data_IF_638614183222
#
_entry.id   IF_638614183222
#
_cell.length_a   1.000
_cell.length_b   1.000
_cell.length_c   1.000
_cell.angle_alpha   90.00
_cell.angle_beta   90.00
_cell.angle_gamma   90.00
#
_symmetry.space_group_name_H-M   'P 1'
#
loop_
_entity.id
_entity.type
_entity.pdbx_description
1 polymer ?
#
# COMPACT_ATOMS: atom_id res chain seq x y z
N UNK A 1 -9.82 24.79 -6.02
CA UNK A 1 -10.56 23.72 -6.40
C UNK A 1 -10.38 22.93 -5.18
N UNK A 2 -11.01 22.31 -4.18
CA UNK A 2 -11.42 21.58 -2.86
C UNK A 2 -10.80 20.17 -3.42
N UNK A 3 -9.66 19.43 -2.37
CA UNK A 3 -9.43 18.08 -2.81
C UNK A 3 -10.07 17.36 -1.84
N UNK A 4 -9.84 16.48 -1.78
CA UNK A 4 -10.27 15.05 -0.86
C UNK A 4 -9.14 15.31 0.24
N UNK A 5 -7.94 15.28 -0.14
CA UNK A 5 -7.45 15.36 1.04
C UNK A 5 -7.68 16.76 2.09
N UNK A 6 -7.73 17.99 1.35
CA UNK A 6 -8.47 18.88 1.69
C UNK A 6 -9.26 18.67 2.54
N UNK A 7 -10.57 18.15 2.63
CA UNK A 7 -11.43 17.98 2.97
C UNK A 7 -10.80 16.73 4.51
N UNK A 8 -10.51 15.74 3.79
CA UNK A 8 -9.68 14.90 5.16
C UNK A 8 -8.79 15.93 6.20
N UNK A 9 -7.96 16.89 6.02
CA UNK A 9 -7.58 18.43 6.44
C UNK A 9 -7.87 18.52 7.55
N UNK A 10 -9.41 18.98 6.81
CA UNK A 10 -10.52 19.76 7.89
C UNK A 10 -11.02 19.35 9.10
N UNK A 11 -11.03 18.12 8.47
CA UNK A 11 -12.24 16.69 9.33
C UNK A 11 -11.11 17.17 10.49
N UNK A 12 -9.75 16.45 10.22
CA UNK A 12 -8.80 15.76 11.43
C UNK A 12 -8.43 17.12 12.18
N UNK A 13 -8.72 18.52 11.26
CA UNK A 13 -8.42 19.63 12.25
C UNK A 13 -9.21 20.37 13.40
N UNK A 14 -10.44 19.76 12.63
CA UNK A 14 -12.24 20.02 13.26
C UNK A 14 -11.78 18.94 14.68
N UNK A 15 -11.71 17.71 14.51
CA UNK A 15 -11.60 16.53 15.60
C UNK A 15 -10.46 15.72 15.90
N UNK A 16 -9.06 16.74 16.24
CA UNK A 16 -8.02 16.36 16.29
C UNK A 16 -7.77 14.75 17.04
N UNK A 17 -8.57 14.86 18.50
CA UNK A 17 -8.71 13.19 18.96
C UNK A 17 -9.61 12.02 18.35
N UNK A 18 -10.20 12.71 17.16
CA UNK A 18 -11.15 11.27 16.82
C UNK A 18 -10.58 10.53 15.20
N UNK A 19 -10.59 9.33 15.49
CA UNK A 19 -10.00 8.62 14.48
C UNK A 19 -10.71 8.63 12.78
N UNK A 20 -10.08 8.71 11.97
CA UNK A 20 -10.57 8.73 10.84
C UNK A 20 -11.54 7.12 10.29
N UNK A 21 -12.20 5.79 11.31
CA UNK A 21 -11.97 4.88 10.82
C UNK A 21 -12.54 4.57 9.54
N UNK A 22 -13.25 5.31 8.38
CA UNK A 22 -13.75 5.07 6.96
C UNK A 22 -12.95 5.07 6.19
N UNK A 23 -11.37 5.40 6.29
CA UNK A 23 -10.81 5.51 5.21
C UNK A 23 -10.43 4.23 4.88
N UNK A 24 -10.47 3.03 5.10
CA UNK A 24 -10.09 1.53 4.90
C UNK A 24 -11.71 1.41 3.53
N UNK A 25 -12.13 2.19 3.65
CA UNK A 25 -13.54 1.93 2.59
C UNK A 25 -13.00 1.97 1.02
N UNK A 26 -12.06 3.29 1.11
CA UNK A 26 -11.64 4.00 0.07
C UNK A 26 -11.02 3.37 -0.45
N UNK A 27 -10.03 2.20 0.09
CA UNK A 27 -8.77 1.10 -0.91
C UNK A 27 -9.70 0.42 -1.50
N UNK A 28 -9.81 0.68 -2.56
CA UNK A 28 -10.20 -0.38 -3.92
C UNK A 28 -9.69 -0.62 -5.02
N UNK A 29 -9.85 -1.70 -5.41
CA UNK A 29 -9.09 -2.46 -6.28
C UNK A 29 -9.19 -2.11 -7.59
N UNK A 30 -10.22 -1.12 -8.14
CA UNK A 30 -10.06 -0.69 -9.74
C UNK A 30 -8.76 0.33 -9.32
N UNK A 31 -9.07 1.19 -8.19
CA UNK A 31 -7.85 2.18 -8.80
C UNK A 31 -7.24 1.86 -8.89
N UNK A 32 -6.53 1.03 -8.10
CA UNK A 32 -5.11 0.05 -7.96
C UNK A 32 -4.67 -0.54 -9.14
N UNK A 33 -5.58 -1.10 -9.91
CA UNK A 33 -5.63 -1.71 -11.09
C UNK A 33 -5.39 -0.41 -12.33
N UNK A 34 -6.13 0.82 -12.23
CA UNK A 34 -5.32 1.53 -13.04
C UNK A 34 -4.67 1.98 -12.92
N UNK A 35 -3.80 2.48 -11.77
CA UNK A 35 -2.36 2.73 -11.34
C UNK A 35 -1.33 2.06 -12.12
N UNK A 36 -1.34 0.24 -11.59
CA UNK A 36 -0.42 -0.20 -12.61
C UNK A 36 -0.54 -0.36 -13.44
N UNK A 37 -1.32 -0.09 -14.64
CA UNK A 37 -1.56 0.65 -15.85
C UNK A 37 -1.08 1.77 -16.07
N UNK A 38 -0.79 2.71 -15.51
CA UNK A 38 -0.56 3.88 -15.71
C UNK A 38 1.34 3.57 -15.36
N UNK A 39 1.90 3.21 -14.58
CA UNK A 39 3.55 2.25 -14.48
C UNK A 39 3.61 2.86 -15.80
N UNK A 40 5.47 3.19 -15.11
CA UNK A 40 5.92 2.87 -16.80
C UNK A 40 7.13 1.16 -16.80
N UNK A 41 7.06 0.27 -18.07
CA UNK A 41 7.21 -0.86 -17.83
C UNK A 41 8.70 -0.73 -17.66
N UNK A 42 9.49 0.04 -17.95
CA UNK A 42 11.09 0.20 -18.57
C UNK A 42 11.72 0.36 -17.22
N UNK A 43 11.46 0.44 -16.12
CA UNK A 43 12.04 0.67 -14.79
C UNK A 43 12.77 -0.44 -14.21
N UNK A 44 13.69 -0.61 -13.40
CA UNK A 44 14.68 -1.45 -13.03
C UNK A 44 13.50 -1.95 -11.60
N UNK A 45 14.19 -3.75 -11.50
CA UNK A 45 13.17 -3.92 -10.49
C UNK A 45 13.80 -4.11 -9.44
N UNK A 46 12.71 -3.99 -8.26
CA UNK A 46 12.93 -4.05 -6.76
C UNK A 46 13.88 -4.60 -6.11
N UNK A 47 14.10 -5.09 -5.06
CA UNK A 47 14.64 -5.67 -4.04
C UNK A 47 14.25 -7.45 -4.11
N UNK A 48 13.09 -7.58 -4.49
CA UNK A 48 12.21 -8.76 -4.99
C UNK A 48 12.43 -9.38 -6.31
N UNK A 49 12.76 -8.15 -7.03
CA UNK A 49 13.07 -8.33 -8.41
C UNK A 49 12.44 -8.79 -9.46
N UNK A 50 11.14 -8.88 -8.94
CA UNK A 50 9.76 -8.49 -9.46
C UNK A 50 9.81 -7.21 -10.29
N UNK A 51 9.05 -7.32 -12.08
CA UNK A 51 8.96 -6.40 -12.65
C UNK A 51 7.50 -5.80 -12.68
N UNK A 52 7.02 -5.04 -13.29
CA UNK A 52 6.19 -4.52 -13.64
C UNK A 52 5.36 -5.76 -14.47
N UNK A 53 5.37 -6.40 -15.51
CA UNK A 53 5.40 -7.22 -16.51
C UNK A 53 4.59 -8.47 -15.58
N UNK A 54 5.87 -8.98 -14.84
CA UNK A 54 5.86 -10.15 -13.50
C UNK A 54 4.72 -9.68 -12.65
N UNK A 55 4.59 -8.70 -12.22
CA UNK A 55 3.09 -8.35 -11.41
C UNK A 55 2.73 -8.72 -11.77
N UNK A 56 2.23 -8.95 -13.08
CA UNK A 56 1.18 -8.05 -14.08
C UNK A 56 0.16 -9.30 -14.57
N UNK A 57 1.24 -10.34 -14.42
CA UNK A 57 0.88 -11.91 -14.75
C UNK A 57 -0.01 -12.24 -14.11
N UNK A 58 -0.06 -12.11 -12.54
CA UNK A 58 -1.45 -12.45 -11.65
C UNK A 58 -1.97 -11.12 -11.14
N UNK A 59 -2.03 -10.15 -11.82
CA UNK A 59 -2.63 -8.82 -11.39
C UNK A 59 -4.07 -8.51 -10.42
N UNK A 60 -4.83 -10.15 -10.77
CA UNK A 60 -5.98 -9.38 -9.53
C UNK A 60 -5.51 -10.14 -8.21
N UNK A 61 -4.96 -11.14 -8.44
CA UNK A 61 -4.99 -11.94 -6.90
C UNK A 61 -3.82 -11.04 -6.43
N UNK A 62 -2.63 -10.45 -6.51
CA UNK A 62 -1.68 -9.45 -6.19
C UNK A 62 -2.52 -8.57 -5.67
N UNK A 63 -3.35 -7.62 -6.11
CA UNK A 63 -3.93 -6.54 -5.88
C UNK A 63 -5.03 -7.09 -4.55
N UNK A 64 -5.86 -8.31 -4.65
CA UNK A 64 -6.82 -8.69 -3.59
C UNK A 64 -5.84 -9.05 -2.40
N UNK A 65 -4.65 -9.47 -2.27
CA UNK A 65 -3.61 -9.87 -1.27
C UNK A 65 -3.39 -8.81 -0.57
N UNK A 66 -2.98 -7.62 -1.59
CA UNK A 66 -2.47 -6.25 -1.15
C UNK A 66 -3.69 -5.35 -0.34
N UNK A 67 -4.55 -5.72 -0.79
CA UNK A 67 -5.95 -4.84 -0.50
C UNK A 67 -6.39 -4.92 0.76
N UNK A 68 -6.03 -6.59 1.18
CA UNK A 68 -6.42 -7.52 2.12
C UNK A 68 -5.51 -7.14 3.43
N UNK A 69 -3.88 -6.99 2.90
CA UNK A 69 -2.95 -6.53 4.16
C UNK A 69 -3.16 -5.37 4.46
N UNK A 70 -3.54 -3.67 3.52
CA UNK A 70 -3.76 -2.53 3.86
C UNK A 70 -5.05 -2.56 4.75
N UNK A 71 -6.08 -3.31 4.28
CA UNK A 71 -7.37 -2.55 5.20
C UNK A 71 -7.18 -3.55 6.41
N UNK A 72 -6.35 -4.76 6.72
CA UNK A 72 -5.90 -4.88 8.15
C UNK A 72 -4.88 -4.17 8.69
N UNK A 73 -4.26 -2.86 7.76
CA UNK A 73 -2.82 -2.30 8.92
C UNK A 73 -2.03 -3.40 9.00
N UNK A 74 -1.78 -4.40 8.13
CA UNK A 74 -0.52 -4.73 8.32
C UNK A 74 0.63 -4.96 7.09
N UNK A 75 0.27 -4.36 5.81
CA UNK A 75 1.10 -3.80 4.99
C UNK A 75 2.45 -3.02 5.65
N UNK A 76 3.08 -4.08 4.86
CA UNK A 76 4.63 -3.60 5.49
C UNK A 76 5.22 -3.72 3.96
N UNK A 77 6.03 -2.66 3.58
CA UNK A 77 7.46 -2.64 2.29
C UNK A 77 8.57 -3.61 3.04
N UNK A 78 8.46 -4.43 1.76
CA UNK A 78 9.71 -5.50 1.33
C UNK A 78 10.69 -5.55 2.65
N UNK A 79 11.31 -3.48 2.06
CA UNK A 79 12.68 -3.55 3.04
C UNK A 79 12.29 -3.56 4.43
N UNK A 80 11.17 -3.67 5.28
CA UNK A 80 11.38 -2.93 6.27
C UNK A 80 10.56 -4.56 6.65
N UNK A 81 10.13 -5.24 5.97
CA UNK A 81 9.82 -6.99 6.41
C UNK A 81 11.26 -7.69 6.74
N UNK A 82 11.77 -7.02 5.34
CA UNK A 82 13.00 -7.94 5.36
C UNK A 82 14.47 -7.73 6.94
N UNK A 83 14.40 -6.73 6.92
CA UNK A 83 14.74 -5.74 8.41
C UNK A 83 14.03 -6.43 9.84
N UNK A 84 13.33 -6.67 9.40
CA UNK A 84 12.54 -7.03 10.69
C UNK A 84 12.61 -8.18 10.62
N UNK A 85 12.49 -9.03 9.78
CA UNK A 85 13.21 -10.52 9.42
C UNK A 85 14.57 -11.36 9.64
N UNK A 86 15.05 -10.14 9.76
CA UNK A 86 16.63 -10.29 9.42
C UNK A 86 16.98 -9.85 11.58
N UNK A 87 16.38 -8.95 11.95
CA UNK A 87 16.38 -8.65 13.23
C UNK A 87 15.65 -9.66 14.47
N UNK A 88 14.50 -10.29 13.76
CA UNK A 88 14.15 -12.04 14.40
C UNK A 88 15.36 -13.04 13.91
N UNK A 89 16.03 -12.74 13.20
CA UNK A 89 16.90 -14.34 12.99
C UNK A 89 17.61 -14.29 13.63
N UNK A 90 18.16 -12.84 13.90
CA UNK A 90 19.84 -12.41 14.78
C UNK A 90 19.18 -11.94 16.75
N UNK A 91 18.43 -12.32 16.74
CA UNK A 91 17.85 -12.37 18.27
C UNK A 91 18.38 -11.03 18.67
N UNK A 92 17.89 -10.14 18.28
CA UNK A 92 18.59 -8.42 18.73
C UNK A 92 17.22 -8.01 19.44
N UNK A 93 16.27 -8.71 20.01
CA UNK A 93 15.63 -8.29 20.89
C UNK A 93 15.38 -9.92 21.92
#
# INVERSE_FOLDING_TARGET
METELTRIAEVVAKHPRDKLQTLVHFINEETLKQQHKKMTGNKAPGIDKITKEEYGENLTENIENLMARMKRQAYMSILKLNLQRFSNYNGIF
#
